data_IF_962700241757
#
_entry.id   IF_962700241757
#
_cell.length_a   1.000
_cell.length_b   1.000
_cell.length_c   1.000
_cell.angle_alpha   90.00
_cell.angle_beta   90.00
_cell.angle_gamma   90.00
#
_symmetry.space_group_name_H-M   'P 1'
#
loop_
_entity.id
_entity.type
_entity.pdbx_description
1 polymer ?
#
# COMPACT_ATOMS: atom_id res chain seq x y z
N UNK A 1 -7.22 18.23 -5.12
CA UNK A 1 -6.65 17.31 -4.26
C UNK A 1 -4.95 17.05 -5.28
N UNK A 2 -4.29 16.55 -4.50
CA UNK A 2 -3.13 15.44 -5.08
C UNK A 2 -3.41 14.42 -5.55
N UNK A 3 -3.35 13.87 -6.48
CA UNK A 3 -3.48 12.21 -6.64
C UNK A 3 -3.21 11.41 -5.82
N UNK A 4 -3.36 10.47 -5.13
CA UNK A 4 -2.82 9.29 -4.54
C UNK A 4 -1.84 8.80 -4.76
N UNK A 5 -1.39 8.28 -6.13
CA UNK A 5 -0.50 7.88 -6.80
C UNK A 5 0.86 9.25 -7.24
N UNK A 6 0.60 10.44 -6.69
CA UNK A 6 1.72 11.44 -6.66
C UNK A 6 1.98 11.20 -5.11
N UNK A 7 1.44 11.08 -4.27
CA UNK A 7 1.52 11.06 -3.04
C UNK A 7 2.35 9.66 -2.68
N UNK A 8 2.21 8.80 -3.11
CA UNK A 8 3.20 7.60 -2.66
C UNK A 8 4.33 7.54 -3.61
N UNK A 9 4.85 8.24 -4.51
CA UNK A 9 5.60 8.57 -5.32
C UNK A 9 6.52 9.75 -4.24
N UNK A 10 5.74 10.99 -4.10
CA UNK A 10 6.29 11.82 -3.02
C UNK A 10 7.00 10.99 -1.74
N UNK A 11 6.32 10.14 -1.12
CA UNK A 11 6.71 9.35 -0.11
C UNK A 11 8.00 8.45 -0.31
N UNK A 12 7.96 7.54 -1.28
CA UNK A 12 9.02 6.54 -1.63
C UNK A 12 10.29 7.62 -1.66
N UNK A 13 10.28 8.67 -2.38
CA UNK A 13 11.95 9.61 -3.18
C UNK A 13 12.04 10.32 -1.37
N UNK A 14 11.31 10.44 -0.83
CA UNK A 14 11.68 11.12 0.68
C UNK A 14 12.38 10.19 1.27
N UNK A 15 11.78 9.00 1.61
CA UNK A 15 12.93 8.03 2.46
C UNK A 15 13.75 7.69 1.73
N UNK A 16 14.12 7.50 0.08
CA UNK A 16 14.96 6.87 -0.03
C UNK A 16 16.22 8.30 -0.33
N UNK A 17 15.95 9.48 -0.45
CA UNK A 17 16.70 10.26 -0.28
C UNK A 17 17.42 10.87 1.13
N UNK A 18 16.49 10.80 2.22
CA UNK A 18 17.01 10.85 3.51
C UNK A 18 17.88 9.64 3.88
N UNK A 19 18.08 8.04 3.52
CA UNK A 19 18.82 7.23 3.69
C UNK A 19 20.25 7.65 2.88
N UNK A 20 19.83 7.96 1.52
CA UNK A 20 21.25 8.32 0.52
C UNK A 20 21.90 9.49 1.17
N UNK A 21 20.95 10.26 2.18
CA UNK A 21 21.90 11.54 3.02
C UNK A 21 22.83 10.85 4.11
N UNK A 22 21.60 9.78 5.12
CA UNK A 22 21.88 9.24 6.26
C UNK A 22 23.54 8.46 6.04
N UNK A 23 23.43 7.59 4.52
CA UNK A 23 24.55 6.79 4.32
C UNK A 23 25.93 7.60 3.66
N UNK A 24 25.62 8.66 3.10
CA UNK A 24 26.19 9.47 2.98
C UNK A 24 27.22 10.27 3.76
N UNK A 25 26.44 10.73 4.58
CA UNK A 25 27.15 11.51 6.16
C UNK A 25 27.54 10.39 7.09
N UNK A 26 27.41 9.40 7.06
CA UNK A 26 28.17 8.38 7.81
C UNK A 26 29.34 7.47 7.01
N UNK A 27 29.64 7.31 6.08
CA UNK A 27 30.47 7.73 4.99
C UNK A 27 31.71 8.99 4.92
N UNK A 28 30.80 10.02 4.89
CA UNK A 28 31.75 11.15 5.01
C UNK A 28 32.41 11.44 6.65
N UNK A 29 31.86 11.11 7.27
CA UNK A 29 32.35 11.33 8.94
C UNK A 29 33.56 10.45 9.08
N UNK A 30 33.52 9.18 8.57
CA UNK A 30 34.42 8.25 8.73
C UNK A 30 35.56 8.93 7.55
N UNK A 31 35.49 8.94 6.52
CA UNK A 31 36.73 9.74 5.77
C UNK A 31 37.35 10.75 6.33
N UNK A 32 36.42 11.87 6.78
CA UNK A 32 36.78 13.33 7.79
C UNK A 32 37.26 12.79 8.86
N UNK A 33 37.10 11.36 9.65
CA UNK A 33 38.35 11.10 11.00
C UNK A 33 39.64 10.55 10.17
N UNK A 34 39.24 9.73 9.25
CA UNK A 34 40.94 9.36 8.79
C UNK A 34 41.39 10.17 8.00
N UNK A 35 41.11 11.43 7.80
CA UNK A 35 41.84 12.25 7.32
C UNK A 35 42.69 13.48 8.47
N UNK A 36 42.29 12.91 9.74
CA UNK A 36 42.63 13.57 10.81
C UNK A 36 44.50 13.34 10.92
N UNK A 37 44.51 11.98 10.86
CA UNK A 37 45.63 11.50 10.65
C UNK A 37 46.69 11.63 9.86
N UNK A 38 45.99 12.01 9.10
CA UNK A 38 47.12 12.25 7.46
C UNK A 38 47.60 13.41 7.61
N UNK A 39 48.96 13.86 6.90
CA UNK A 39 49.46 15.49 6.68
C UNK A 39 48.43 16.55 6.34
N UNK A 40 48.77 17.32 7.12
CA UNK A 40 47.66 19.26 6.56
C UNK A 40 47.70 19.05 4.78
N UNK A 41 49.19 18.61 4.22
CA UNK A 41 48.71 18.95 2.79
C UNK A 41 47.18 17.66 1.68
N UNK A 42 47.67 16.43 2.66
CA UNK A 42 46.23 15.36 2.57
C UNK A 42 44.92 16.00 3.02
N UNK A 43 44.46 17.07 3.66
CA UNK A 43 43.49 16.65 4.33
C UNK A 43 42.65 17.45 3.75
N UNK A 44 43.15 18.27 2.41
CA UNK A 44 42.21 19.10 1.33
C UNK A 44 41.28 18.19 0.57
N UNK A 45 42.10 16.99 -0.18
CA UNK A 45 41.87 16.13 -0.66
C UNK A 45 40.65 15.23 -0.12
N UNK A 46 40.89 14.67 0.62
CA UNK A 46 40.09 13.71 2.07
C UNK A 46 38.84 14.53 1.76
N UNK A 47 38.66 16.08 2.31
CA UNK A 47 37.77 16.71 2.61
C UNK A 47 36.50 16.99 1.53
N UNK A 48 37.17 16.86 0.42
CA UNK A 48 37.00 16.57 -1.44
C UNK A 48 35.92 15.18 -1.84
N UNK A 49 36.90 14.22 -0.87
CA UNK A 49 36.20 13.08 -1.05
C UNK A 49 35.20 12.79 -0.58
N UNK A 50 35.18 13.44 0.91
CA UNK A 50 33.69 13.18 1.83
C UNK A 50 32.76 13.84 0.99
N UNK A 51 32.90 14.97 0.78
CA UNK A 51 31.70 15.55 0.27
C UNK A 51 31.06 15.34 -1.61
N UNK A 52 31.93 14.64 -2.07
CA UNK A 52 31.89 14.05 -3.36
C UNK A 52 31.14 12.62 -2.81
N UNK A 53 31.61 11.70 -2.30
CA UNK A 53 31.28 10.19 -1.40
C UNK A 53 29.56 10.92 -1.02
N UNK A 54 29.04 11.62 -0.44
CA UNK A 54 27.86 12.08 0.31
C UNK A 54 27.29 12.28 -0.91
N UNK A 55 27.24 13.15 -2.01
CA UNK A 55 26.72 13.30 -3.28
C UNK A 55 26.80 12.87 -3.96
N UNK A 56 27.39 11.40 -4.22
CA UNK A 56 27.32 10.23 -4.76
C UNK A 56 26.10 9.21 -4.23
N UNK A 57 26.10 9.19 -2.78
CA UNK A 57 24.95 8.11 -1.96
C UNK A 57 23.85 9.08 -1.90
N UNK A 58 23.62 10.14 -2.09
CA UNK A 58 22.28 10.75 -2.36
C UNK A 58 21.53 10.56 -3.52
N UNK A 59 22.58 10.72 -4.55
CA UNK A 59 21.99 10.13 -6.29
C UNK A 59 22.01 8.87 -6.27
N UNK A 60 22.94 7.96 -5.80
CA UNK A 60 22.09 6.67 -5.23
C UNK A 60 20.97 6.00 -5.22
N UNK A 61 20.29 6.81 -3.73
CA UNK A 61 19.54 6.50 -2.83
C UNK A 61 18.35 7.26 -4.29
N UNK A 62 18.50 8.30 -4.59
CA UNK A 62 17.34 8.81 -5.56
C UNK A 62 17.21 7.89 -6.78
N UNK A 63 18.28 7.03 -7.60
CA UNK A 63 18.20 6.37 -8.28
C UNK A 63 17.21 5.10 -8.12
N UNK A 64 17.58 4.96 -6.97
CA UNK A 64 17.15 3.45 -6.13
C UNK A 64 15.48 3.75 -5.78
N UNK A 65 15.11 5.41 -5.48
CA UNK A 65 13.49 5.87 -5.34
C UNK A 65 12.93 5.72 -6.51
N UNK A 66 13.56 6.16 -7.68
CA UNK A 66 13.18 6.43 -8.83
C UNK A 66 12.72 4.35 -9.06
N UNK A 67 13.65 3.89 -9.37
CA UNK A 67 13.79 2.26 -10.09
C UNK A 67 12.51 1.92 -9.01
N UNK A 68 12.28 1.48 -7.70
CA UNK A 68 10.98 1.41 -6.62
C UNK A 68 9.46 1.96 -7.35
N UNK A 69 9.64 2.93 -7.63
CA UNK A 69 8.59 4.21 -8.05
C UNK A 69 7.92 3.71 -9.39
N UNK A 70 9.33 3.15 -10.30
CA UNK A 70 8.50 2.75 -12.11
C UNK A 70 8.51 1.41 -11.95
N UNK A 71 8.67 0.74 -10.83
CA UNK A 71 7.93 -1.09 -10.35
C UNK A 71 6.77 -0.55 -9.65
N UNK A 72 6.26 -0.17 -9.01
CA UNK A 72 4.94 0.46 -8.30
C UNK A 72 4.21 0.73 -9.73
N UNK A 73 4.61 2.00 -10.22
CA UNK A 73 3.95 2.31 -11.36
C UNK A 73 3.23 1.59 -12.65
N UNK A 74 4.42 0.81 -12.68
CA UNK A 74 4.03 -0.44 -13.45
C UNK A 74 3.46 -1.27 -13.04
N UNK A 75 3.03 -2.13 -12.11
CA UNK A 75 2.35 -2.64 -11.27
C UNK A 75 0.73 -2.37 -11.00
N UNK A 76 0.57 -1.08 -11.01
CA UNK A 76 -0.41 0.36 -11.01
C UNK A 76 -1.28 0.19 -12.25
N UNK A 77 -0.32 0.56 -13.19
CA UNK A 77 -0.53 0.83 -14.81
C UNK A 77 -1.63 -0.76 -15.15
N UNK A 78 -0.65 -1.77 -14.76
CA UNK A 78 -1.18 -3.63 -15.49
C UNK A 78 -2.78 -3.96 -14.09
N UNK A 79 -2.68 -3.51 -13.01
CA UNK A 79 -3.81 -3.57 -11.99
C UNK A 79 -4.80 -2.88 -12.25
N UNK A 80 -4.48 -1.89 -13.32
CA UNK A 80 -5.97 -1.03 -13.58
C UNK A 80 -5.74 -1.61 -15.07
N UNK A 81 -5.31 -1.89 -16.07
CA UNK A 81 -5.44 -2.27 -17.56
C UNK A 81 -7.04 -2.92 -17.41
N UNK A 82 -7.89 -2.62 -17.90
CA UNK A 82 -9.32 -3.07 -18.12
C UNK A 82 -10.53 -2.91 -17.00
N UNK A 83 -9.84 -1.68 -16.31
CA UNK A 83 -10.89 -1.69 -15.21
C UNK A 83 -11.20 -0.20 -15.20
N UNK A 84 -12.71 0.43 -15.26
CA UNK A 84 -12.94 1.40 -15.08
C UNK A 84 -12.34 2.65 -13.68
N UNK A 85 -12.34 1.86 -12.46
CA UNK A 85 -12.07 2.49 -11.35
C UNK A 85 -10.56 2.68 -11.54
N UNK A 86 -10.30 4.34 -11.28
CA UNK A 86 -8.83 4.70 -11.13
C UNK A 86 -8.59 5.11 -9.71
N UNK A 87 -7.63 4.29 -8.87
CA UNK A 87 -6.95 4.63 -8.04
C UNK A 87 -6.53 5.72 -7.71
N UNK A 88 -6.43 6.81 -8.39
CA UNK A 88 -6.48 8.43 -8.37
C UNK A 88 -7.47 9.04 -7.49
N UNK A 89 -8.58 8.66 -8.34
CA UNK A 89 -9.78 9.33 -7.67
C UNK A 89 -10.31 8.57 -6.41
N UNK A 90 -9.51 7.35 -5.80
CA UNK A 90 -10.26 6.54 -4.40
C UNK A 90 -10.56 7.57 -3.46
N UNK A 91 -11.20 7.41 -2.45
CA UNK A 91 -10.64 7.80 -1.02
C UNK A 91 -10.23 6.24 -0.40
N UNK A 92 -9.41 6.65 0.51
CA UNK A 92 -8.34 5.47 1.27
C UNK A 92 -8.84 5.34 2.67
N UNK A 93 -9.52 4.29 2.89
CA UNK A 93 -9.62 4.52 4.33
C UNK A 93 -8.84 3.37 5.46
N UNK A 94 -8.71 3.58 6.59
CA UNK A 94 -7.50 2.48 6.93
C UNK A 94 -8.15 1.71 8.02
N UNK A 95 -7.99 0.61 7.56
CA UNK A 95 -9.30 -1.18 7.89
C UNK A 95 -9.01 -1.27 9.19
N UNK A 96 -7.57 -1.00 9.89
CA UNK A 96 -7.61 -0.88 11.63
C UNK A 96 -6.00 0.06 11.99
N UNK A 97 -5.71 -0.24 13.25
CA UNK A 97 -5.05 1.23 13.85
C UNK A 97 -3.65 0.64 13.65
N UNK A 98 -2.95 -0.27 12.88
CA UNK A 98 -1.76 -0.87 12.45
C UNK A 98 -1.09 0.32 11.37
N UNK A 99 -2.49 1.34 10.61
CA UNK A 99 -1.71 2.11 9.70
C UNK A 99 -0.85 0.69 8.47
N UNK A 100 -1.14 0.02 8.14
CA UNK A 100 -0.48 -0.90 7.32
C UNK A 100 -1.34 -1.32 6.47
N UNK A 101 -2.44 -1.58 6.24
CA UNK A 101 -3.57 -2.08 5.10
C UNK A 101 -4.58 -0.84 5.20
N UNK A 102 -5.14 -0.35 3.62
CA UNK A 102 -6.45 0.57 3.11
C UNK A 102 -6.87 0.37 2.47
N UNK A 103 -8.38 0.50 2.53
CA UNK A 103 -9.19 -0.26 1.65
C UNK A 103 -9.97 1.24 1.33
N UNK A 104 -10.22 0.85 -0.85
CA UNK A 104 -10.86 1.81 -1.34
C UNK A 104 -12.32 1.56 -1.71
N UNK A 105 -12.65 2.16 -2.49
CA UNK A 105 -13.89 1.27 -3.32
C UNK A 105 -13.41 0.12 -3.79
N UNK A 106 -12.40 0.14 -4.55
CA UNK A 106 -12.07 -0.78 -5.30
C UNK A 106 -10.96 -1.47 -5.47
N UNK A 107 -10.01 -0.87 -4.58
CA UNK A 107 -8.74 -0.88 -4.22
C UNK A 107 -8.20 -1.11 -3.31
N UNK A 108 -6.67 -2.31 -2.96
CA UNK A 108 -6.68 -2.31 -1.88
C UNK A 108 -5.05 -1.70 -2.29
N UNK A 109 -4.81 -1.35 -0.61
CA UNK A 109 -3.45 -1.23 -0.55
C UNK A 109 -2.75 -1.12 0.59
N UNK A 110 -1.54 -2.03 0.57
CA UNK A 110 -1.16 -2.71 1.84
C UNK A 110 0.50 -1.64 1.59
N UNK A 111 0.47 -1.31 3.32
CA UNK A 111 1.58 -0.31 3.18
C UNK A 111 2.72 -1.35 4.30
N UNK A 112 3.68 -1.54 4.32
CA UNK A 112 4.75 -1.84 5.29
C UNK A 112 6.29 -1.15 5.38
N UNK A 113 6.43 -0.40 5.89
CA UNK A 113 7.43 0.35 5.86
C UNK A 113 7.63 1.41 4.65
N UNK A 114 8.68 0.76 3.84
CA UNK A 114 9.25 0.78 2.42
C UNK A 114 8.10 0.21 1.41
N UNK A 115 7.08 -0.84 1.50
CA UNK A 115 6.94 -1.85 0.41
C UNK A 115 5.53 -1.62 0.37
N UNK A 116 5.30 -0.89 -0.46
CA UNK A 116 4.13 -0.84 -0.60
C UNK A 116 3.27 -1.49 -1.99
N UNK A 117 2.35 -2.22 -1.83
CA UNK A 117 1.75 -3.21 -2.85
C UNK A 117 0.22 -2.84 -2.69
N UNK A 118 -0.28 -2.90 -4.21
CA UNK A 118 -1.66 -2.66 -4.54
C UNK A 118 -2.18 -3.43 -5.37
N UNK A 119 -3.12 -3.42 -4.97
CA UNK A 119 -4.61 -4.73 -5.61
C UNK A 119 -5.72 -4.44 -6.05
N UNK A 120 -5.97 -4.93 -7.01
CA UNK A 120 -7.55 -4.52 -7.52
C UNK A 120 -8.08 -5.17 -6.66
N UNK A 121 -9.81 -5.17 -6.22
CA UNK A 121 -10.47 -5.72 -5.42
C UNK A 121 -10.73 -7.48 -6.46
N UNK A 122 -11.13 -7.60 -7.35
CA UNK A 122 -11.18 -8.94 -8.32
C UNK A 122 -10.01 -9.70 -8.29
N UNK A 123 -8.73 -9.11 -8.13
CA UNK A 123 -7.63 -10.02 -8.40
C UNK A 123 -7.23 -10.58 -6.81
N UNK A 124 -8.21 -10.37 -5.92
CA UNK A 124 -8.26 -11.07 -4.83
C UNK A 124 -8.50 -12.20 -4.72
N UNK A 125 -8.70 -13.44 -4.26
CA UNK A 125 -9.24 -14.64 -4.83
C UNK A 125 -9.46 -15.11 -2.86
N UNK A 126 -8.82 -14.89 -2.01
CA UNK A 126 -9.36 -15.24 -0.68
C UNK A 126 -9.13 -14.26 0.29
N UNK A 127 -9.51 -13.97 1.56
CA UNK A 127 -8.91 -13.26 2.54
C UNK A 127 -9.29 -13.94 3.85
N UNK A 128 -8.21 -15.01 4.51
CA UNK A 128 -8.09 -15.65 5.55
C UNK A 128 -7.75 -15.35 5.99
N UNK A 129 -8.49 -15.15 7.70
CA UNK A 129 -8.07 -15.01 9.43
C UNK A 129 -7.27 -16.53 9.70
N UNK A 130 -6.07 -16.05 10.26
CA UNK A 130 -5.14 -17.15 10.67
C UNK A 130 -4.74 -16.52 11.98
N UNK A 131 -5.00 -17.43 13.01
CA UNK A 131 -4.44 -16.99 14.66
C UNK A 131 -5.70 -17.04 15.59
N UNK A 132 -4.67 -17.71 16.79
CA UNK A 132 -4.99 -18.13 18.21
C UNK A 132 -5.98 -16.67 18.26
N UNK A 133 -7.41 -17.07 18.62
CA UNK A 133 -8.20 -16.32 19.61
C UNK A 133 -7.51 -16.71 21.10
N UNK A 134 -6.79 -16.04 21.48
CA UNK A 134 -5.97 -15.67 22.65
C UNK A 134 -5.09 -14.40 23.23
N UNK A 135 -4.63 -13.83 22.21
CA UNK A 135 -3.46 -12.99 22.57
C UNK A 135 -4.57 -11.65 21.48
N UNK A 136 -4.06 -10.64 21.65
CA UNK A 136 -4.79 -8.97 21.41
C UNK A 136 -4.43 -8.94 19.99
N UNK A 137 -3.82 -10.04 18.72
CA UNK A 137 -3.36 -9.52 17.39
C UNK A 137 -3.61 -10.96 16.43
N UNK A 138 -4.46 -10.44 15.71
CA UNK A 138 -5.35 -11.40 14.44
C UNK A 138 -4.08 -11.41 13.76
N UNK A 139 -3.56 -12.64 12.63
CA UNK A 139 -2.92 -12.27 11.80
C UNK A 139 -3.67 -12.52 10.60
N UNK A 140 -3.75 -12.10 9.38
CA UNK A 140 -5.12 -12.16 8.38
C UNK A 140 -4.05 -12.36 7.03
N UNK A 141 -4.30 -13.18 6.59
CA UNK A 141 -3.65 -13.92 5.68
C UNK A 141 -4.33 -13.41 4.31
N UNK A 142 -3.85 -12.74 3.25
CA UNK A 142 -4.22 -12.32 1.41
C UNK A 142 -3.59 -13.05 0.72
N UNK A 143 -4.57 -13.72 0.11
CA UNK A 143 -4.16 -14.58 -1.07
C UNK A 143 -4.84 -13.65 -2.51
N UNK A 144 -3.46 -13.71 -3.40
CA UNK A 144 -3.66 -12.56 -4.66
C UNK A 144 -3.76 -13.37 -5.74
N UNK A 145 -4.26 -13.26 -6.51
CA UNK A 145 -4.06 -14.30 -7.83
C UNK A 145 -4.12 -13.04 -8.82
N UNK A 146 -2.65 -12.64 -9.03
CA UNK A 146 -2.53 -12.33 -10.16
C UNK A 146 -2.76 -12.40 -11.65
N UNK A 147 -3.56 -11.54 -12.48
CA UNK A 147 -4.36 -12.32 -13.50
C UNK A 147 -2.91 -12.90 -14.73
N UNK A 148 -2.07 -12.46 -14.48
CA UNK A 148 -0.65 -12.67 -15.74
C UNK A 148 0.24 -13.12 -15.16
N UNK A 149 0.29 -13.89 -13.81
CA UNK A 149 1.65 -14.92 -14.15
C UNK A 149 0.53 -16.20 -12.84
N UNK A 150 1.18 -17.50 -12.96
CA UNK A 150 0.02 -18.44 -11.94
C UNK A 150 1.36 -18.67 -10.59
N UNK A 151 1.58 -17.27 -10.20
CA UNK A 151 1.76 -16.78 -8.96
C UNK A 151 0.95 -16.11 -8.38
N UNK A 152 0.85 -17.18 -6.66
CA UNK A 152 0.05 -16.96 -6.11
C UNK A 152 0.58 -16.01 -4.99
N UNK A 153 0.27 -14.29 -5.11
CA UNK A 153 0.86 -13.83 -4.00
C UNK A 153 0.20 -13.77 -2.73
N UNK A 154 1.15 -14.50 -1.41
CA UNK A 154 0.30 -14.75 -0.06
C UNK A 154 1.23 -13.39 0.28
N UNK A 155 -0.01 -12.64 1.21
CA UNK A 155 0.49 -11.72 2.24
C UNK A 155 0.36 -11.73 3.34
N UNK A 156 0.83 -11.87 4.37
CA UNK A 156 0.55 -11.65 5.87
C UNK A 156 0.50 -10.67 6.41
N UNK A 157 -0.67 -10.27 7.02
CA UNK A 157 -1.22 -8.75 7.64
C UNK A 157 -1.18 -8.93 9.24
N UNK A 158 -1.07 -8.47 9.87
CA UNK A 158 -1.18 -8.66 11.79
C UNK A 158 -2.03 -7.66 12.02
N UNK A 159 -3.19 -7.60 12.34
CA UNK A 159 -4.36 -6.57 12.39
C UNK A 159 -4.29 -6.29 14.13
N UNK A 160 -4.00 -5.19 14.56
CA UNK A 160 -4.63 -4.86 15.83
C UNK A 160 -6.25 -5.30 16.31
N UNK A 161 -6.92 -5.37 14.87
CA UNK A 161 -8.22 -4.86 15.69
C UNK A 161 -8.85 -6.79 15.16
N UNK A 162 -9.38 -7.31 16.13
CA UNK A 162 -9.95 -8.70 15.59
C UNK A 162 -11.03 -8.90 14.61
N UNK A 163 -11.72 -7.73 14.50
CA UNK A 163 -12.60 -7.48 13.58
C UNK A 163 -12.05 -7.07 12.50
N UNK A 164 -10.89 -6.97 11.91
CA UNK A 164 -10.17 -6.60 10.72
C UNK A 164 -10.44 -7.94 9.82
N UNK A 165 -10.48 -8.59 10.27
CA UNK A 165 -10.45 -9.78 8.84
C UNK A 165 -12.02 -9.92 8.34
N UNK A 166 -12.97 -9.76 9.03
CA UNK A 166 -14.35 -9.65 9.04
C UNK A 166 -15.14 -8.63 8.03
N UNK A 167 -14.21 -7.42 8.38
CA UNK A 167 -14.59 -6.07 7.64
C UNK A 167 -13.63 -6.11 6.42
N UNK A 168 -12.88 -6.97 6.31
CA UNK A 168 -12.05 -7.28 4.81
C UNK A 168 -12.71 -8.28 4.22
N UNK A 169 -13.40 -9.30 4.75
CA UNK A 169 -13.87 -10.17 4.14
C UNK A 169 -15.09 -9.61 3.50
N UNK A 170 -16.01 -8.98 4.10
CA UNK A 170 -17.37 -7.84 3.95
C UNK A 170 -16.65 -6.78 2.84
N UNK A 171 -15.83 -6.28 2.67
CA UNK A 171 -15.29 -5.50 1.55
C UNK A 171 -15.40 -6.71 0.48
N UNK A 172 -14.47 -7.75 0.52
CA UNK A 172 -13.77 -8.34 -0.44
C UNK A 172 -15.34 -8.97 -1.68
N UNK A 173 -16.56 -9.38 -0.56
CA UNK A 173 -17.46 -9.55 -1.07
C UNK A 173 -19.29 -9.13 -0.07
N UNK A 174 -18.98 -8.02 -0.76
CA UNK A 174 -19.97 -6.62 -0.35
C UNK A 174 -21.77 -8.08 -0.04
N UNK A 175 -22.04 -8.14 0.52
CA UNK A 175 -23.25 -8.99 0.64
C UNK A 175 -23.97 -7.75 0.15
N UNK A 176 -25.10 -8.29 -0.86
CA UNK A 176 -25.92 -7.15 -1.48
C UNK A 176 -27.09 -6.92 -0.12
N UNK A 177 -27.14 -5.36 -0.02
CA UNK A 177 -28.16 -5.11 0.94
C UNK A 177 -29.81 -5.32 0.09
N UNK A 178 -30.40 -6.74 0.57
CA UNK A 178 -31.45 -6.82 0.16
C UNK A 178 -32.53 -5.83 0.71
N UNK A 179 -33.15 -4.83 -0.69
CA UNK A 179 -34.57 -3.75 -0.25
C UNK A 179 -36.20 -4.54 0.78
N UNK A 180 -35.61 -3.47 1.64
CA UNK A 180 -37.17 -3.88 1.99
C UNK A 180 -38.30 -3.61 2.14
N UNK A 181 -39.43 -4.26 1.63
CA UNK A 181 -40.57 -3.09 0.96
C UNK A 181 -40.92 -2.65 2.04
N UNK A 182 -41.10 -1.59 2.34
CA UNK A 182 -41.89 -0.32 3.25
C UNK A 182 -43.56 -0.72 2.97
N UNK A 183 -44.37 -1.19 1.92
CA UNK A 183 -46.01 -1.17 2.10
C UNK A 183 -45.77 -2.96 2.89
N UNK A 184 -44.84 -4.26 2.50
CA UNK A 184 -45.53 -5.13 3.26
C UNK A 184 -43.94 -6.18 4.04
N UNK A 185 -43.36 -5.60 4.20
CA UNK A 185 -41.76 -5.80 4.74
C UNK A 185 -41.28 -6.75 4.02
N UNK A 186 -41.58 -6.96 2.79
CA UNK A 186 -41.06 -8.43 2.31
C UNK A 186 -39.63 -8.11 1.66
N UNK A 187 -38.50 -8.90 1.74
CA UNK A 187 -37.35 -8.62 0.99
C UNK A 187 -37.05 -8.75 -0.51
N UNK A 188 -36.71 -8.05 -0.72
CA UNK A 188 -36.19 -7.76 -2.20
C UNK A 188 -34.80 -7.54 -2.91
N UNK A 189 -34.71 -8.21 -3.83
CA UNK A 189 -33.34 -7.81 -4.86
C UNK A 189 -33.11 -6.45 -4.58
N UNK A 190 -31.45 -6.00 -4.00
CA UNK A 190 -31.08 -4.62 -4.18
C UNK A 190 -31.73 -3.92 -5.32
N UNK A 191 -31.69 -4.31 -6.88
CA UNK A 191 -31.86 -3.84 -8.01
C UNK A 191 -33.32 -3.45 -8.35
N UNK A 192 -34.01 -4.39 -7.47
CA UNK A 192 -35.80 -4.19 -8.10
C UNK A 192 -36.08 -3.09 -7.67
N UNK A 193 -36.81 -2.73 -8.70
CA UNK A 193 -37.77 -1.38 -8.82
C UNK A 193 -39.05 -1.90 -8.51
N UNK A 194 -39.61 -2.64 -8.22
CA UNK A 194 -40.79 -3.40 -7.62
C UNK A 194 -40.78 -4.44 -6.65
N UNK A 195 -41.77 -4.42 -5.63
CA UNK A 195 -41.59 -5.59 -5.09
C UNK A 195 -42.31 -6.96 -5.36
N UNK A 196 -41.39 -7.99 -5.61
CA UNK A 196 -41.64 -9.20 -6.21
C UNK A 196 -42.90 -9.78 -5.35
N UNK A 197 -43.63 -9.65 -3.70
CA UNK A 197 -44.58 -9.85 -2.99
C UNK A 197 -45.85 -9.50 -3.23
N UNK A 198 -45.73 -8.04 -3.48
CA UNK A 198 -47.03 -6.95 -3.46
C UNK A 198 -47.04 -5.94 -4.59
N UNK A 199 -46.00 -6.21 -5.48
CA UNK A 199 -46.01 -5.02 -6.59
C UNK A 199 -45.80 -3.77 -6.02
N UNK A 200 -45.73 -3.05 -4.77
CA UNK A 200 -45.21 -1.64 -4.66
C UNK A 200 -44.14 -1.12 -5.40
N UNK A 201 -43.97 -0.27 -5.19
CA UNK A 201 -42.68 0.66 -5.71
C UNK A 201 -41.26 0.21 -4.98
N UNK A 202 -40.37 -0.04 -5.07
CA UNK A 202 -39.52 0.02 -4.13
C UNK A 202 -38.52 1.71 -4.30
N UNK A 203 -38.07 2.19 -3.00
CA UNK A 203 -37.80 3.13 -2.99
C UNK A 203 -36.39 3.16 -2.41
#
# INVERSE_FOLDING_TARGET
MRSNSRKIRQQIMQVYLLNGLEAGCLIGIVILLYALELPSWFQQDYRILAIVMTAVSVVVGLLFGRSKWVGLKRRLFRAQAGHEDSFDDEEFRMVDHSGTLYTGGAWLLYREGLDCRIYYRNSIESIDPYGEHGGKRVKVWLSVKLQNRQDLEVLGYEAGNPDAADLLAEWLNPVPQKKVCRACGAPNDPDAKYCAWCGSLLD
#
